data_IF_198934857611
#
_entry.id   IF_198934857611
#
_cell.length_a   1.000
_cell.length_b   1.000
_cell.length_c   1.000
_cell.angle_alpha   90.00
_cell.angle_beta   90.00
_cell.angle_gamma   90.00
#
_symmetry.space_group_name_H-M   'P 1'
#
loop_
_entity.id
_entity.type
_entity.pdbx_description
1 polymer ?
#
# COMPACT_ATOMS: atom_id res chain seq x y z
N UNK A 1 -15.08 -5.10 -13.11
CA UNK A 1 -13.52 -5.06 -14.15
C UNK A 1 -12.72 -4.22 -13.27
N UNK A 2 -12.01 -4.05 -12.48
CA UNK A 2 -10.93 -3.40 -11.60
C UNK A 2 -10.26 -4.48 -10.95
N UNK A 3 -10.65 -6.13 -10.61
CA UNK A 3 -9.95 -7.02 -10.38
C UNK A 3 -9.35 -8.12 -11.30
N UNK A 4 -9.48 -7.66 -12.72
CA UNK A 4 -8.62 -7.95 -13.86
C UNK A 4 -7.02 -8.19 -13.30
N UNK A 5 -6.31 -7.16 -12.78
CA UNK A 5 -4.66 -6.58 -12.75
C UNK A 5 -4.18 -7.54 -11.55
N UNK A 6 -4.81 -8.15 -10.75
CA UNK A 6 -3.99 -9.16 -9.96
C UNK A 6 -4.71 -10.39 -9.90
N UNK A 7 -4.31 -10.81 -11.14
CA UNK A 7 -4.74 -12.39 -11.48
C UNK A 7 -3.19 -12.90 -12.11
N UNK A 8 -2.16 -13.56 -10.80
CA UNK A 8 -1.11 -14.13 -10.84
C UNK A 8 -0.96 -15.40 -12.04
N UNK A 9 -0.12 -15.42 -12.75
CA UNK A 9 0.22 -16.79 -14.19
C UNK A 9 0.30 -17.56 -13.21
N UNK A 10 -0.20 -18.40 -13.60
CA UNK A 10 0.10 -19.95 -12.11
C UNK A 10 1.20 -20.31 -12.44
N UNK A 11 2.19 -20.18 -11.76
CA UNK A 11 3.45 -20.87 -11.38
C UNK A 11 3.79 -21.89 -10.51
N UNK A 12 3.28 -23.21 -10.71
CA UNK A 12 3.53 -24.19 -9.63
C UNK A 12 5.09 -24.04 -9.08
N UNK A 13 5.22 -23.42 -8.45
CA UNK A 13 6.54 -23.80 -7.49
C UNK A 13 7.02 -25.09 -7.06
N UNK A 14 8.80 -25.39 -7.34
CA UNK A 14 9.26 -26.18 -7.24
C UNK A 14 9.84 -26.57 -5.75
N UNK A 15 9.15 -27.80 -5.38
CA UNK A 15 9.19 -27.91 -3.59
C UNK A 15 10.44 -27.59 -3.74
N UNK A 16 11.42 -26.87 -2.18
CA UNK A 16 12.33 -26.80 -1.41
C UNK A 16 13.84 -26.38 -2.17
N UNK A 17 13.98 -24.97 -1.01
CA UNK A 17 15.48 -24.71 -0.95
C UNK A 17 15.69 -24.95 0.16
N UNK A 18 16.62 -25.71 0.69
CA UNK A 18 17.41 -25.54 1.77
C UNK A 18 17.48 -24.83 2.72
N UNK A 19 16.94 -24.52 4.32
CA UNK A 19 17.27 -23.73 5.42
C UNK A 19 18.99 -23.36 5.81
N UNK A 20 19.75 -22.67 5.47
CA UNK A 20 21.28 -22.79 6.27
C UNK A 20 20.54 -22.39 7.70
N UNK A 21 21.36 -23.41 8.72
CA UNK A 21 20.95 -23.20 10.42
C UNK A 21 21.90 -21.84 10.46
N UNK A 22 20.96 -20.81 11.51
CA UNK A 22 22.03 -19.85 11.88
C UNK A 22 21.47 -19.68 13.21
N UNK A 23 22.18 -19.82 14.67
CA UNK A 23 22.13 -19.73 15.85
C UNK A 23 21.39 -18.13 16.40
N UNK A 24 20.91 -18.31 17.46
CA UNK A 24 20.30 -17.05 17.96
C UNK A 24 20.94 -15.86 18.20
N UNK A 25 20.15 -14.88 18.56
CA UNK A 25 20.28 -13.35 19.20
C UNK A 25 19.01 -12.79 19.16
N UNK A 26 18.38 -12.37 20.56
CA UNK A 26 17.45 -11.73 20.76
C UNK A 26 17.55 -10.16 20.38
N UNK A 27 17.31 -9.64 20.23
CA UNK A 27 17.33 -7.99 19.43
C UNK A 27 15.82 -7.82 18.76
N UNK A 28 15.94 -6.44 19.43
CA UNK A 28 14.22 -5.38 20.08
C UNK A 28 14.48 -5.10 18.38
N UNK A 29 13.04 -5.19 17.71
CA UNK A 29 12.36 -5.33 16.47
C UNK A 29 12.67 -3.89 15.72
N UNK A 30 13.68 -3.96 15.33
CA UNK A 30 13.91 -2.94 13.62
C UNK A 30 13.03 -4.19 13.01
N UNK A 31 12.24 -3.83 11.86
CA UNK A 31 11.74 -4.37 10.48
C UNK A 31 12.47 -5.21 10.12
N UNK A 32 13.07 -6.41 10.57
CA UNK A 32 13.51 -7.79 9.85
C UNK A 32 13.09 -8.21 8.72
N UNK A 33 13.85 -8.16 7.70
CA UNK A 33 13.49 -9.22 6.53
C UNK A 33 12.52 -10.76 6.85
N UNK A 34 13.27 -11.21 7.62
CA UNK A 34 12.70 -12.28 8.06
C UNK A 34 11.00 -12.17 8.77
N UNK A 35 11.13 -10.87 9.13
CA UNK A 35 9.27 -10.53 9.96
C UNK A 35 8.55 -10.38 8.23
N UNK A 36 9.18 -9.92 7.38
CA UNK A 36 8.03 -9.78 5.90
C UNK A 36 7.94 -11.13 5.32
N UNK A 37 9.01 -11.97 5.54
CA UNK A 37 8.51 -13.52 4.98
C UNK A 37 7.61 -14.09 5.77
N UNK A 38 7.79 -14.06 6.92
CA UNK A 38 6.53 -15.00 8.09
C UNK A 38 5.01 -13.93 7.73
N UNK A 39 5.21 -12.40 7.58
CA UNK A 39 4.13 -12.04 7.45
C UNK A 39 3.21 -11.91 6.17
N UNK A 40 4.22 -12.29 4.88
CA UNK A 40 3.46 -12.41 3.18
C UNK A 40 2.89 -13.65 3.57
N UNK A 41 2.97 -14.77 4.59
CA UNK A 41 2.28 -16.01 4.50
C UNK A 41 0.58 -15.34 5.30
N UNK A 42 0.22 -14.59 6.56
CA UNK A 42 -0.61 -13.85 6.98
C UNK A 42 -1.56 -13.28 6.19
N UNK A 43 -0.86 -12.29 5.65
CA UNK A 43 -1.15 -11.60 3.94
C UNK A 43 -1.83 -11.99 3.35
N UNK A 44 -1.61 -13.49 2.84
CA UNK A 44 -2.11 -14.44 1.75
C UNK A 44 -3.53 -15.07 2.51
N UNK A 45 -3.48 -14.80 3.88
CA UNK A 45 -5.18 -15.24 4.36
C UNK A 45 -6.25 -14.17 3.59
N UNK A 46 -6.35 -14.20 2.74
CA UNK A 46 -7.95 -14.22 2.69
C UNK A 46 -8.42 -14.87 3.59
N UNK A 47 -9.87 -13.93 3.91
CA UNK A 47 -10.89 -14.87 5.14
C UNK A 47 -11.18 -15.76 4.03
N UNK A 48 -11.70 -16.96 4.73
CA UNK A 48 -11.98 -18.23 4.16
C UNK A 48 -13.26 -18.03 2.69
N UNK A 49 -13.57 -16.34 2.88
CA UNK A 49 -14.48 -16.34 1.43
C UNK A 49 -13.93 -15.37 0.38
N UNK A 50 -12.45 -15.29 0.45
CA UNK A 50 -11.72 -14.53 -0.49
C UNK A 50 -11.36 -13.23 -0.21
N UNK A 51 -11.83 -12.18 0.55
CA UNK A 51 -11.83 -10.72 1.43
C UNK A 51 -10.53 -10.74 1.81
N UNK A 52 -9.86 -9.22 1.97
CA UNK A 52 -8.82 -8.79 2.40
C UNK A 52 -8.99 -8.61 4.21
N UNK A 53 -8.54 -9.25 4.99
CA UNK A 53 -8.38 -9.02 6.82
C UNK A 53 -7.93 -7.53 6.67
N UNK A 54 -9.02 -5.93 7.10
CA UNK A 54 -8.32 -4.95 7.20
C UNK A 54 -7.02 -4.50 8.23
N UNK A 55 -7.22 -5.42 9.56
CA UNK A 55 -6.00 -5.41 10.14
C UNK A 55 -4.58 -5.94 9.69
N UNK A 56 -4.70 -7.19 9.21
CA UNK A 56 -3.84 -7.58 8.38
C UNK A 56 -3.05 -6.92 7.25
N UNK A 57 -4.04 -6.05 6.48
CA UNK A 57 -3.68 -5.31 5.40
C UNK A 57 -3.11 -4.03 6.37
N UNK A 58 -3.61 -3.50 7.12
CA UNK A 58 -2.39 -2.25 7.76
C UNK A 58 -1.57 -2.23 8.00
N UNK A 59 -1.52 -3.59 9.03
CA UNK A 59 0.19 -3.95 9.82
C UNK A 59 1.06 -4.32 8.36
N UNK A 60 0.84 -4.95 7.70
CA UNK A 60 1.79 -4.98 5.76
C UNK A 60 2.03 -3.27 5.70
N UNK A 61 1.04 -2.40 5.28
CA UNK A 61 0.91 -1.02 4.60
C UNK A 61 2.39 -0.43 5.60
N UNK A 62 1.75 -0.83 7.34
CA UNK A 62 2.80 0.30 8.20
C UNK A 62 4.26 -0.40 8.64
N UNK A 63 4.14 -1.83 8.01
CA UNK A 63 5.96 -2.34 8.12
C UNK A 63 6.44 -1.38 6.70
N UNK A 64 5.52 -1.86 5.99
CA UNK A 64 6.12 -1.53 4.25
C UNK A 64 6.65 0.18 4.33
N UNK A 65 5.74 0.86 4.61
CA UNK A 65 5.96 2.12 4.92
C UNK A 65 7.09 2.59 5.88
N UNK A 66 7.21 2.02 6.99
CA UNK A 66 8.22 2.23 7.92
C UNK A 66 9.99 1.89 7.30
N UNK A 67 9.52 0.52 6.01
CA UNK A 67 11.10 0.63 5.36
C UNK A 67 11.20 1.84 4.23
N UNK A 68 10.18 2.13 3.49
CA UNK A 68 10.55 2.98 2.87
C UNK A 68 10.39 4.66 3.59
N UNK A 69 10.55 4.51 4.73
CA UNK A 69 10.77 6.02 5.34
C UNK A 69 12.49 5.63 5.39
N UNK A 70 13.52 4.75 5.14
CA UNK A 70 14.76 4.45 5.61
C UNK A 70 15.48 4.40 4.01
N UNK A 71 14.52 4.53 3.12
CA UNK A 71 15.11 4.77 1.67
C UNK A 71 15.73 6.28 1.34
N UNK A 72 15.39 7.55 2.65
CA UNK A 72 16.03 8.58 1.86
C UNK A 72 14.91 9.51 2.02
N UNK A 73 15.79 11.16 2.25
CA UNK A 73 14.99 12.06 2.96
C UNK A 73 13.70 12.24 1.86
N UNK A 74 13.60 11.94 0.55
CA UNK A 74 12.64 12.02 -0.34
C UNK A 74 11.54 10.88 -0.34
N UNK A 75 12.15 10.09 -0.27
CA UNK A 75 11.05 8.65 0.17
C UNK A 75 10.47 9.28 1.38
N UNK A 76 11.08 9.48 2.77
CA UNK A 76 10.46 9.68 3.91
C UNK A 76 9.49 10.84 3.60
N UNK A 77 9.17 11.50 2.78
CA UNK A 77 8.53 12.93 2.73
C UNK A 77 7.24 11.99 1.71
N UNK A 78 7.33 11.40 1.17
CA UNK A 78 6.29 10.22 0.42
C UNK A 78 5.81 9.43 1.33
N UNK A 79 6.84 8.40 2.00
CA UNK A 79 5.90 7.87 3.10
C UNK A 79 5.67 8.11 4.69
N UNK A 80 6.02 9.63 4.55
CA UNK A 80 5.13 10.34 5.63
C UNK A 80 3.32 10.67 5.17
N UNK A 81 3.19 11.48 3.96
CA UNK A 81 1.80 11.51 3.22
C UNK A 81 0.63 9.79 3.56
N UNK A 82 2.14 8.70 2.75
CA UNK A 82 1.08 7.39 2.90
C UNK A 82 0.84 6.78 3.99
N UNK A 83 1.81 7.35 5.43
CA UNK A 83 1.58 7.15 6.21
C UNK A 83 0.30 8.08 7.50
N UNK A 84 0.20 9.20 6.80
CA UNK A 84 -1.07 9.81 6.94
C UNK A 84 -2.18 9.05 6.47
N UNK A 85 -2.42 8.66 5.32
CA UNK A 85 -3.92 8.32 5.01
C UNK A 85 -3.75 6.62 5.85
N UNK A 86 -3.02 5.81 5.82
CA UNK A 86 -2.71 4.35 7.08
C UNK A 86 -3.62 5.30 8.27
N UNK A 87 -2.79 5.83 8.99
CA UNK A 87 -3.44 6.52 10.21
C UNK A 87 -5.00 6.86 10.46
N UNK A 88 -5.52 7.14 9.25
CA UNK A 88 -7.06 7.60 9.15
C UNK A 88 -7.51 6.28 8.66
N UNK A 89 -7.08 5.50 7.63
CA UNK A 89 -7.91 4.12 7.71
C UNK A 89 -8.02 3.14 8.99
N UNK A 90 -6.79 3.24 9.71
CA UNK A 90 -6.96 3.13 11.00
C UNK A 90 -8.08 3.43 12.28
N UNK A 91 -8.01 4.65 12.03
CA UNK A 91 -8.87 5.54 12.69
C UNK A 91 -10.69 5.00 12.67
N UNK A 92 -10.71 4.83 11.25
CA UNK A 92 -12.20 4.47 10.94
C UNK A 92 -12.21 2.77 11.33
N UNK A 93 -10.92 1.89 10.97
CA UNK A 93 -11.34 0.72 11.28
C UNK A 93 -11.30 0.56 12.97
N UNK A 94 -10.90 1.28 14.07
CA UNK A 94 -10.80 1.30 15.20
C UNK A 94 -11.94 1.88 15.31
N UNK A 95 -13.20 2.63 15.16
CA UNK A 95 -14.31 2.94 15.57
C UNK A 95 -15.54 2.20 15.23
N UNK A 96 -15.33 1.12 14.43
CA UNK A 96 -16.13 0.03 14.19
C UNK A 96 -15.53 -1.39 13.78
N UNK A 97 -14.46 -1.80 14.79
CA UNK A 97 -13.75 -2.95 14.06
C UNK A 97 -14.75 -4.17 14.25
N UNK A 98 -15.12 -4.48 14.16
CA UNK A 98 -16.05 -5.85 14.03
C UNK A 98 -16.66 -5.44 12.46
N UNK A 99 -17.65 -4.41 12.06
CA UNK A 99 -18.21 -4.10 10.63
C UNK A 99 -17.41 -3.82 9.54
N UNK A 100 -15.82 -3.71 9.90
CA UNK A 100 -14.83 -3.29 9.00
C UNK A 100 -13.67 -3.89 9.26
N UNK A 101 -14.01 -5.15 9.74
CA UNK A 101 -13.01 -6.03 9.38
C UNK A 101 -12.14 -7.09 8.59
N UNK A 102 -13.37 -6.30 7.57
CA UNK A 102 -12.39 -6.91 6.15
C UNK A 102 -12.88 -5.64 5.07
N UNK A 103 -12.23 -5.72 3.68
CA UNK A 103 -12.17 -4.31 2.91
C UNK A 103 -13.36 -4.01 2.33
N UNK A 104 -14.53 -5.54 2.51
CA UNK A 104 -15.75 -4.98 2.02
C UNK A 104 -16.36 -4.68 2.94
N UNK A 105 -16.21 -4.91 4.31
CA UNK A 105 -17.04 -4.46 5.53
C UNK A 105 -16.68 -3.25 5.68
N UNK A 106 -15.67 -2.87 5.33
CA UNK A 106 -15.25 -1.16 5.47
C UNK A 106 -15.61 -0.30 4.90
N UNK A 107 -15.96 -0.77 3.22
CA UNK A 107 -16.13 -0.27 2.22
C UNK A 107 -17.88 0.11 2.42
N UNK A 108 -18.72 -1.08 2.62
CA UNK A 108 -20.11 -1.14 3.13
C UNK A 108 -20.62 -0.78 4.32
N UNK A 109 -19.54 -0.30 5.19
CA UNK A 109 -20.07 0.34 6.44
C UNK A 109 -20.12 1.81 5.81
N UNK A 110 -19.10 2.23 4.94
CA UNK A 110 -19.00 3.62 4.34
C UNK A 110 -20.13 3.84 3.42
N UNK A 111 -20.43 3.26 2.76
CA UNK A 111 -21.38 3.52 1.72
C UNK A 111 -22.75 4.08 2.73
N UNK A 112 -22.91 2.83 3.66
CA UNK A 112 -24.15 2.98 4.98
C UNK A 112 -24.06 5.17 5.10
N UNK A 113 -22.82 5.36 5.56
CA UNK A 113 -22.83 6.61 5.99
C UNK A 113 -23.65 7.58 4.80
N UNK A 114 -23.77 7.23 3.48
CA UNK A 114 -24.27 7.95 2.53
C UNK A 114 -23.67 9.76 2.19
N UNK A 115 -22.43 10.08 3.04
CA UNK A 115 -21.94 10.79 2.68
C UNK A 115 -21.01 11.42 1.49
N UNK A 116 -20.85 10.21 0.55
CA UNK A 116 -20.55 10.77 -0.84
C UNK A 116 -21.28 10.91 -1.91
N UNK A 117 -21.15 11.42 -2.78
CA UNK A 117 -21.71 11.97 -4.03
C UNK A 117 -22.07 10.73 -5.10
N UNK A 118 -23.39 9.88 -4.74
CA UNK A 118 -23.26 9.03 -5.61
C UNK A 118 -23.03 9.83 -7.13
N UNK A 119 -22.39 9.00 -7.98
CA UNK A 119 -22.52 9.23 -9.32
C UNK A 119 -22.05 7.69 -10.41
N UNK A 120 -21.95 8.06 -12.08
CA UNK A 120 -21.45 7.57 -12.86
C UNK A 120 -20.00 6.50 -12.23
N UNK A 121 -19.63 5.85 -12.39
CA UNK A 121 -17.91 5.28 -11.75
C UNK A 121 -17.07 6.04 -12.02
N UNK A 122 -16.93 6.68 -12.96
CA UNK A 122 -15.68 8.06 -13.59
C UNK A 122 -16.59 8.98 -12.63
N UNK A 123 -17.08 9.40 -12.37
CA UNK A 123 -17.65 10.79 -11.70
C UNK A 123 -18.10 10.74 -10.35
N UNK A 124 -17.81 9.22 -9.20
CA UNK A 124 -17.95 9.39 -7.81
C UNK A 124 -17.09 10.14 -6.98
N UNK A 125 -17.62 11.04 -6.52
CA UNK A 125 -16.51 11.93 -5.69
C UNK A 125 -16.93 11.63 -4.29
N UNK A 126 -15.51 11.25 -3.47
CA UNK A 126 -15.80 10.64 -2.30
C UNK A 126 -15.69 12.29 -1.34
N UNK A 127 -16.20 12.28 -0.17
CA UNK A 127 -16.27 13.06 0.77
C UNK A 127 -14.73 13.55 1.32
N UNK A 128 -14.36 14.58 1.28
CA UNK A 128 -12.93 14.50 1.81
C UNK A 128 -12.81 15.48 3.15
N UNK A 129 -12.83 15.18 4.27
CA UNK A 129 -11.92 13.80 4.48
C UNK A 129 -12.97 12.44 4.61
N UNK A 130 -12.64 11.36 4.48
CA UNK A 130 -13.15 10.26 4.87
C UNK A 130 -12.39 8.64 4.53
N UNK A 131 -12.96 7.82 5.04
CA UNK A 131 -12.11 6.43 5.13
C UNK A 131 -12.13 5.97 4.04
N UNK A 132 -13.20 6.25 3.10
CA UNK A 132 -12.35 5.61 1.58
C UNK A 132 -11.61 6.42 1.17
N UNK A 133 -12.36 7.70 1.22
CA UNK A 133 -10.57 8.76 0.52
C UNK A 133 -9.51 8.47 1.38
N UNK A 134 -8.92 8.47 2.26
CA UNK A 134 -7.84 8.03 3.06
C UNK A 134 -7.42 6.54 2.40
N UNK A 135 -8.36 5.49 2.70
CA UNK A 135 -7.96 4.25 1.75
C UNK A 135 -7.25 4.38 0.58
N UNK A 136 -8.28 5.14 -0.15
CA UNK A 136 -8.20 5.09 -2.08
C UNK A 136 -6.49 5.99 -1.44
N UNK A 137 -5.74 6.65 -1.64
CA UNK A 137 -4.62 7.54 -1.05
C UNK A 137 -3.89 6.87 -0.38
N UNK A 138 -4.26 5.66 0.69
CA UNK A 138 -3.17 5.10 0.80
C UNK A 138 -2.08 3.54 -0.11
N UNK A 139 -3.66 3.25 -1.00
CA UNK A 139 -3.82 2.65 -2.11
C UNK A 139 -2.71 3.13 -2.92
N UNK A 140 -3.29 4.57 -3.40
CA UNK A 140 -2.32 4.97 -4.44
C UNK A 140 -1.03 4.85 -4.39
N UNK A 141 -0.57 5.73 -2.95
CA UNK A 141 0.67 5.36 -2.36
C UNK A 141 1.50 4.39 -2.50
N UNK A 142 0.73 3.21 -2.12
CA UNK A 142 1.50 1.89 -1.72
C UNK A 142 1.98 1.46 -3.47
N UNK A 143 0.59 1.49 -4.17
CA UNK A 143 0.67 1.12 -6.18
C UNK A 143 1.94 1.86 -6.26
N UNK A 144 2.32 3.40 -6.35
CA UNK A 144 3.55 4.07 -6.59
C UNK A 144 4.46 3.66 -6.22
N UNK A 145 5.02 3.10 -5.03
CA UNK A 145 6.04 2.46 -3.98
C UNK A 145 6.01 0.76 -4.63
N UNK A 146 5.34 0.18 -5.11
CA UNK A 146 5.23 -1.34 -5.51
C UNK A 146 5.90 -0.99 -6.76
N UNK A 147 5.66 -0.31 -8.21
CA UNK A 147 5.62 -0.25 -8.90
C UNK A 147 6.99 0.46 -9.31
N UNK A 148 7.62 1.04 -8.34
CA UNK A 148 8.85 2.29 -8.34
C UNK A 148 9.63 1.03 -7.81
N UNK A 149 9.77 0.30 -6.91
CA UNK A 149 10.59 -1.08 -6.25
C UNK A 149 10.68 -1.94 -7.67
N UNK A 150 9.35 -2.01 -8.11
CA UNK A 150 10.19 -2.89 -9.46
C UNK A 150 10.83 -2.76 -10.81
N UNK A 151 10.37 -1.51 -10.65
CA UNK A 151 11.11 -0.45 -11.73
C UNK A 151 12.76 -0.84 -11.48
N UNK A 152 13.34 -0.91 -10.11
CA UNK A 152 14.22 -0.35 -9.51
C UNK A 152 14.83 -2.06 -9.79
N UNK A 153 14.00 -3.19 -9.67
CA UNK A 153 15.08 -4.36 -9.94
C UNK A 153 15.25 -4.85 -11.58
N UNK A 154 14.09 -4.38 -12.11
CA UNK A 154 14.36 -4.13 -13.43
C UNK A 154 15.70 -3.14 -14.18
N UNK A 155 16.19 -2.49 -13.33
CA UNK A 155 17.21 -1.72 -13.39
C UNK A 155 16.49 -0.90 -15.09
N UNK A 156 15.33 -0.12 -14.48
CA UNK A 156 14.91 0.98 -15.60
C UNK A 156 14.98 2.15 -15.31
N UNK A 157 15.86 2.71 -16.21
CA UNK A 157 15.82 4.07 -16.01
C UNK A 157 15.22 5.33 -15.27
N UNK A 158 15.92 6.03 -14.64
CA UNK A 158 14.42 7.09 -14.23
C UNK A 158 12.68 6.62 -13.36
N UNK A 159 12.92 5.13 -12.47
CA UNK A 159 12.19 4.32 -12.01
C UNK A 159 10.87 4.79 -11.48
N UNK A 160 11.42 6.19 -10.68
CA UNK A 160 10.72 6.94 -10.00
C UNK A 160 9.94 7.57 -10.72
N UNK A 161 10.25 8.40 -11.77
CA UNK A 161 9.67 9.63 -12.60
C UNK A 161 8.88 8.17 -13.26
N UNK A 162 8.98 7.13 -13.99
CA UNK A 162 7.81 6.53 -14.93
C UNK A 162 7.02 5.56 -13.39
N UNK A 163 7.39 5.31 -12.39
CA UNK A 163 6.20 5.22 -11.33
C UNK A 163 5.30 6.01 -11.18
N UNK A 164 5.75 7.30 -11.22
CA UNK A 164 5.13 8.18 -10.54
C UNK A 164 3.29 8.70 -11.99
N UNK A 165 4.57 8.71 -13.14
CA UNK A 165 3.61 9.22 -13.89
C UNK A 165 2.59 7.79 -14.78
N UNK A 166 2.89 6.63 -14.65
CA UNK A 166 1.90 5.43 -14.56
C UNK A 166 0.85 5.23 -13.21
N UNK A 167 0.93 5.99 -11.91
CA UNK A 167 0.22 5.55 -11.40
C UNK A 167 -0.43 7.06 -10.31
N UNK A 168 0.88 8.08 -10.14
CA UNK A 168 -0.16 9.10 -9.34
C UNK A 168 -0.24 10.52 -9.87
N UNK A 169 0.53 10.70 -11.09
CA UNK A 169 0.36 11.97 -11.75
C UNK A 169 -1.13 12.28 -12.46
N UNK A 170 -1.86 11.38 -13.10
CA UNK A 170 -3.17 11.64 -13.37
C UNK A 170 -4.24 12.32 -11.89
N UNK A 171 -3.59 12.08 -10.67
CA UNK A 171 -4.76 12.41 -9.42
C UNK A 171 -4.01 13.78 -8.83
N UNK A 172 -2.87 14.62 -9.45
CA UNK A 172 -2.08 15.53 -9.12
C UNK A 172 -2.76 16.67 -9.49
N UNK A 173 -3.18 17.90 -8.60
CA UNK A 173 -2.78 19.34 -9.19
C UNK A 173 -1.62 19.22 -10.11
N UNK A 174 -1.64 20.41 -10.80
CA UNK A 174 -0.70 20.79 -11.55
C UNK A 174 0.56 21.21 -10.30
N UNK A 175 0.27 22.07 -9.37
CA UNK A 175 0.88 22.34 -8.06
C UNK A 175 1.38 21.41 -7.36
N UNK A 176 1.09 20.10 -7.33
CA UNK A 176 1.04 19.34 -6.42
C UNK A 176 1.75 18.00 -7.22
N UNK A 177 1.91 18.10 -8.42
CA UNK A 177 2.79 17.63 -9.18
C UNK A 177 4.14 17.98 -9.65
N UNK A 178 4.20 19.43 -9.44
CA UNK A 178 5.36 20.41 -9.61
C UNK A 178 6.40 19.86 -8.68
N UNK A 179 5.60 19.93 -7.08
CA UNK A 179 6.46 19.68 -5.92
C UNK A 179 6.74 17.82 -5.88
N UNK A 180 5.82 16.90 -6.47
CA UNK A 180 6.39 16.11 -6.74
C UNK A 180 7.72 15.57 -7.47
N UNK A 181 8.22 16.38 -8.59
CA UNK A 181 8.73 16.35 -9.37
C UNK A 181 9.99 16.40 -8.78
N UNK A 182 10.41 17.48 -7.68
CA UNK A 182 11.17 17.57 -6.96
C UNK A 182 11.80 16.61 -6.09
N UNK A 183 10.49 15.76 -5.65
CA UNK A 183 10.89 14.63 -4.57
C UNK A 183 11.32 13.68 -5.81
N UNK A 184 10.74 13.41 -6.75
CA UNK A 184 11.18 12.14 -7.68
C UNK A 184 12.60 12.10 -7.78
N UNK A 185 12.89 13.29 -8.13
CA UNK A 185 14.14 13.67 -8.68
C UNK A 185 15.48 13.22 -7.86
N UNK A 186 14.98 13.35 -6.37
CA UNK A 186 15.86 13.13 -5.51
C UNK A 186 15.72 11.81 -4.49
N UNK A 187 14.91 10.89 -5.40
CA UNK A 187 14.65 9.42 -5.47
C UNK A 187 15.73 8.82 -5.34
N UNK A 188 16.22 7.62 -4.69
CA UNK A 188 17.46 6.56 -4.65
C UNK A 188 17.56 5.88 -5.74
N UNK A 189 18.77 5.66 -6.09
CA UNK A 189 19.19 4.60 -7.35
C UNK A 189 19.32 2.92 -6.17
N UNK A 190 19.21 2.40 -7.13
CA UNK A 190 19.11 0.91 -6.34
C UNK A 190 20.57 1.00 -6.03
#
# INVERSE_FOLDING_TARGET
EWFEVWREPSTTVPDAIPQPACHGRSGVGHGSPFTLSRKRRELARLDGGGDVHMEHFLEAASIYTTVLGQLGTASSTVAADIGKNLRGVQQCLSSEPETRATLRGFLDAEKATRQHQAAEPSHCQLADPSGAMQLQWLLRGLGFYARFLQLQLEEYPAAAAEAYNETLAQYHSTLTAFTFQFLITAMPSK
#
